data_IF_834452719563
#
_entry.id   IF_834452719563
#
_cell.length_a   1.000
_cell.length_b   1.000
_cell.length_c   1.000
_cell.angle_alpha   90.00
_cell.angle_beta   90.00
_cell.angle_gamma   90.00
#
_symmetry.space_group_name_H-M   'P 1'
#
loop_
_entity.id
_entity.type
_entity.pdbx_description
1 polymer ?
#
# COMPACT_ATOMS: atom_id res chain seq x y z
N UNK A 1 -25.18 -8.18 -11.88
CA UNK A 1 -24.18 -7.07 -11.46
C UNK A 1 -22.71 -7.57 -11.20
N UNK A 2 -21.93 -7.64 -12.33
CA UNK A 2 -20.85 -8.00 -12.21
C UNK A 2 -19.44 -6.99 -11.49
N UNK A 3 -19.01 -7.12 -10.44
CA UNK A 3 -18.02 -6.52 -10.26
C UNK A 3 -17.04 -6.07 -10.82
N UNK A 4 -17.10 -4.58 -11.32
CA UNK A 4 -15.61 -4.74 -12.04
C UNK A 4 -14.29 -5.32 -11.61
N UNK A 5 -14.09 -6.13 -12.34
CA UNK A 5 -12.84 -6.17 -11.79
C UNK A 5 -11.70 -5.28 -11.34
N UNK A 6 -11.15 -5.05 -10.76
CA UNK A 6 -10.04 -4.26 -10.68
C UNK A 6 -9.50 -3.56 -11.54
N UNK A 7 -9.79 -2.19 -12.17
CA UNK A 7 -9.47 -1.54 -13.17
C UNK A 7 -7.71 -1.41 -13.91
N UNK A 8 -6.86 -2.02 -12.95
CA UNK A 8 -5.23 -2.26 -13.02
C UNK A 8 -4.74 -3.04 -12.34
N UNK A 9 -3.51 -4.18 -13.05
CA UNK A 9 -2.83 -4.90 -12.57
C UNK A 9 -1.96 -4.33 -11.22
N UNK A 10 -0.98 -4.96 -10.40
CA UNK A 10 -0.67 -4.54 -9.45
C UNK A 10 0.56 -3.92 -9.57
N UNK A 11 1.40 -4.53 -10.60
CA UNK A 11 3.23 -4.70 -11.04
C UNK A 11 2.80 -3.32 -11.93
N UNK A 12 1.77 -2.06 -12.65
CA UNK A 12 1.29 -1.33 -13.28
C UNK A 12 1.27 0.03 -12.90
N UNK A 13 1.73 0.08 -11.48
CA UNK A 13 1.55 1.51 -10.62
C UNK A 13 2.74 2.02 -10.65
N UNK A 14 3.44 3.47 -10.60
CA UNK A 14 4.42 4.30 -9.84
C UNK A 14 4.05 4.99 -9.00
N UNK A 15 4.39 5.27 -8.28
CA UNK A 15 3.98 6.43 -6.61
C UNK A 15 4.78 7.07 -6.26
N UNK A 16 4.30 8.22 -5.98
CA UNK A 16 5.30 9.11 -5.08
C UNK A 16 4.67 10.09 -3.88
N UNK A 17 4.69 10.70 -2.54
CA UNK A 17 3.92 11.40 -2.45
C UNK A 17 4.94 13.23 -2.51
N UNK A 18 3.85 13.54 -3.14
CA UNK A 18 3.53 14.74 -3.76
C UNK A 18 3.28 15.87 -2.95
N UNK A 19 2.75 15.91 -1.83
CA UNK A 19 2.11 16.41 -0.29
C UNK A 19 1.92 15.90 0.49
N UNK A 20 1.66 17.33 1.40
CA UNK A 20 1.08 16.87 2.73
C UNK A 20 0.21 18.46 3.01
N UNK A 21 -0.71 17.82 3.70
CA UNK A 21 -1.97 18.65 3.82
C UNK A 21 -2.63 19.17 5.38
N UNK A 22 -2.91 19.90 5.89
CA UNK A 22 -3.77 19.51 6.81
C UNK A 22 -5.07 19.63 6.83
N UNK A 23 -6.24 18.12 7.26
CA UNK A 23 -7.09 17.90 7.26
C UNK A 23 -8.06 18.13 8.74
N UNK A 24 -8.78 19.62 8.91
CA UNK A 24 -9.06 19.52 10.67
C UNK A 24 -7.70 19.18 11.56
N UNK A 25 -7.87 18.04 12.21
CA UNK A 25 -6.90 17.65 13.15
C UNK A 25 -5.64 16.73 12.68
N UNK A 26 -6.07 16.29 11.52
CA UNK A 26 -4.97 15.44 11.04
C UNK A 26 -4.31 15.71 9.87
N UNK A 27 -3.20 15.27 9.60
CA UNK A 27 -2.18 15.18 8.57
C UNK A 27 -2.36 14.27 7.25
N UNK A 28 -2.39 14.38 6.01
CA UNK A 28 -2.52 13.83 5.33
C UNK A 28 -1.64 14.11 3.84
N UNK A 29 -1.74 12.75 3.12
CA UNK A 29 0.04 12.87 2.48
C UNK A 29 -0.72 12.56 1.22
N UNK A 30 -0.34 13.60 0.03
CA UNK A 30 -1.02 13.14 -0.97
C UNK A 30 0.17 12.02 -2.02
N UNK A 31 -0.40 10.96 -2.46
CA UNK A 31 0.11 9.85 -3.32
C UNK A 31 -0.66 10.54 -4.33
N UNK A 32 0.54 10.27 -5.10
CA UNK A 32 0.20 10.35 -6.90
C UNK A 32 0.57 8.86 -7.28
N UNK A 33 -0.52 8.71 -7.99
CA UNK A 33 -0.49 6.73 -8.49
C UNK A 33 -0.73 7.16 -9.92
N UNK A 34 0.71 6.81 -10.64
CA UNK A 34 0.51 6.70 -12.23
C UNK A 34 0.03 5.49 -12.79
N UNK A 35 -0.82 5.24 -13.30
CA UNK A 35 -0.73 4.06 -14.13
C UNK A 35 -0.21 3.88 -15.49
N UNK A 36 0.70 3.10 -15.53
CA UNK A 36 1.47 2.77 -16.43
C UNK A 36 1.00 2.37 -18.10
N UNK A 37 -0.05 1.16 -17.92
CA UNK A 37 -1.13 1.13 -18.87
C UNK A 37 -1.56 1.89 -19.61
N UNK A 38 -2.55 3.07 -18.87
CA UNK A 38 -3.35 3.72 -19.56
C UNK A 38 -2.78 5.03 -19.55
N UNK A 39 -1.49 5.49 -19.14
CA UNK A 39 -1.07 6.66 -18.85
C UNK A 39 -1.91 8.18 -17.74
N UNK A 40 -2.87 7.13 -17.30
CA UNK A 40 -3.62 7.91 -16.43
C UNK A 40 -2.61 8.07 -14.68
N UNK A 41 -3.32 9.47 -14.35
CA UNK A 41 -3.19 9.29 -13.20
C UNK A 41 -4.40 10.05 -12.15
N UNK A 42 -3.79 9.42 -10.69
CA UNK A 42 -4.87 10.30 -9.64
C UNK A 42 -3.97 10.57 -8.26
N UNK A 43 -4.36 11.20 -7.50
CA UNK A 43 -3.86 11.89 -6.43
C UNK A 43 -4.83 11.26 -5.31
N UNK A 44 -4.04 10.41 -4.29
CA UNK A 44 -4.65 9.38 -2.70
C UNK A 44 -4.12 10.35 -2.12
N UNK A 45 -5.32 10.61 -0.96
CA UNK A 45 -4.97 11.46 0.10
C UNK A 45 -4.90 10.26 0.94
N UNK A 46 -4.01 9.59 2.08
CA UNK A 46 -3.77 9.20 3.17
C UNK A 46 -3.10 9.33 4.40
N UNK A 47 -3.90 9.35 5.42
CA UNK A 47 -3.07 9.54 7.20
C UNK A 47 -1.96 8.82 7.42
N UNK A 48 -1.07 9.71 7.97
CA UNK A 48 0.12 8.17 8.30
C UNK A 48 -0.56 6.91 8.59
N UNK A 49 -1.48 7.07 9.82
CA UNK A 49 -1.86 6.02 10.38
C UNK A 49 -2.38 4.93 9.49
N UNK A 50 -3.00 5.22 7.80
CA UNK A 50 -3.42 4.53 6.74
C UNK A 50 -1.96 3.67 6.82
N UNK A 51 -0.88 4.48 6.35
CA UNK A 51 0.04 3.18 6.38
C UNK A 51 0.69 2.29 7.10
N UNK A 52 0.35 2.84 8.68
CA UNK A 52 0.36 1.86 10.12
C UNK A 52 -0.50 0.82 9.48
N UNK A 53 -1.86 0.72 9.37
CA UNK A 53 -2.72 -0.31 9.24
C UNK A 53 -2.38 -1.07 7.78
N UNK A 54 -2.18 -0.45 6.91
CA UNK A 54 -2.01 -1.18 5.79
C UNK A 54 -0.41 -2.24 6.10
N UNK A 55 0.12 -2.05 6.72
CA UNK A 55 1.50 -2.43 7.29
C UNK A 55 0.87 -3.38 8.02
N UNK A 56 0.01 -3.34 9.11
CA UNK A 56 -0.52 -4.28 10.26
C UNK A 56 -0.92 -5.42 9.50
N UNK A 57 -2.05 -4.85 8.42
CA UNK A 57 -2.84 -5.72 7.95
C UNK A 57 -2.11 -6.71 7.23
N UNK A 58 -1.45 -6.26 6.25
CA UNK A 58 -0.34 -7.00 5.33
C UNK A 58 0.30 -8.43 6.77
N UNK A 59 1.11 -7.14 7.53
CA UNK A 59 1.86 -8.46 8.26
C UNK A 59 0.50 -9.94 9.40
N UNK A 60 -0.44 -9.74 9.70
CA UNK A 60 -1.57 -10.35 9.76
C UNK A 60 -1.66 -10.69 8.77
N UNK A 61 -2.00 -10.60 7.29
CA UNK A 61 -2.44 -11.45 6.61
C UNK A 61 -1.32 -12.69 6.08
N UNK A 62 0.12 -12.37 6.52
CA UNK A 62 1.21 -13.38 5.97
C UNK A 62 1.68 -14.58 7.09
N UNK A 63 1.03 -14.09 8.32
CA UNK A 63 1.00 -14.87 9.29
C UNK A 63 -0.71 -15.86 9.09
N UNK A 64 -1.85 -15.58 8.73
CA UNK A 64 -2.98 -16.11 8.15
C UNK A 64 -3.21 -17.29 7.14
N UNK A 65 -3.06 -18.42 7.83
CA UNK A 65 -3.45 -19.36 7.12
C UNK A 65 -4.20 -20.03 6.74
N UNK A 66 -5.40 -18.84 6.55
CA UNK A 66 -6.58 -19.44 5.72
C UNK A 66 -6.67 -18.95 4.93
N UNK A 67 -7.15 -20.23 3.46
CA UNK A 67 -6.98 -20.22 2.43
C UNK A 67 -7.16 -19.22 1.85
N UNK A 68 -6.22 -18.88 0.39
CA UNK A 68 -5.68 -17.84 -0.56
C UNK A 68 -6.03 -17.96 -1.82
N UNK A 69 -4.76 -17.23 -2.44
CA UNK A 69 -4.54 -17.64 -3.70
C UNK A 69 -3.50 -18.37 -4.23
N UNK A 70 -2.99 -19.02 -2.98
CA UNK A 70 -1.87 -20.39 -3.15
C UNK A 70 -2.96 -21.86 -2.87
N UNK A 71 -2.16 -22.69 -3.18
CA UNK A 71 -2.78 -23.87 -3.17
C UNK A 71 -2.68 -24.73 -1.80
N UNK A 72 -1.44 -24.02 -0.77
CA UNK A 72 -1.26 -24.34 0.13
C UNK A 72 -1.46 -23.54 1.90
N UNK A 73 -2.34 -22.87 1.17
CA UNK A 73 -3.35 -21.97 2.31
C UNK A 73 -2.36 -20.71 2.00
N UNK A 74 -1.44 -20.37 1.86
CA UNK A 74 -0.55 -18.92 1.60
C UNK A 74 -0.77 -17.91 0.26
N UNK A 75 -0.67 -16.87 0.71
CA UNK A 75 -0.44 -16.23 -0.44
C UNK A 75 0.62 -16.06 -1.28
N UNK A 76 0.33 -16.20 -2.49
CA UNK A 76 1.37 -16.15 -3.55
C UNK A 76 2.31 -14.93 -3.59
N UNK A 77 1.73 -13.55 -2.83
CA UNK A 77 2.64 -12.78 -3.14
C UNK A 77 3.63 -12.59 -1.61
N UNK A 78 3.67 -13.39 -0.64
CA UNK A 78 4.31 -13.75 0.68
C UNK A 78 5.73 -13.09 0.37
N UNK A 79 5.97 -14.22 -0.32
CA UNK A 79 7.45 -14.14 -0.85
C UNK A 79 8.02 -12.76 -1.02
N UNK A 80 7.34 -11.96 -1.32
CA UNK A 80 7.72 -10.66 -2.32
C UNK A 80 7.63 -9.30 -1.94
N UNK A 81 6.43 -9.33 -0.44
CA UNK A 81 6.42 -8.57 0.08
C UNK A 81 6.48 -8.24 1.52
N UNK A 82 6.49 -9.66 1.98
CA UNK A 82 6.79 -10.15 3.34
C UNK A 82 8.28 -9.22 4.04
N UNK A 83 8.93 -9.49 3.53
CA UNK A 83 10.74 -9.08 3.65
C UNK A 83 10.26 -6.93 3.88
N UNK A 84 9.11 -6.13 3.11
CA UNK A 84 9.23 -5.25 2.99
C UNK A 84 8.80 -5.02 4.60
N UNK A 85 7.57 -5.64 4.44
CA UNK A 85 6.48 -5.20 5.52
C UNK A 85 6.81 -5.35 6.67
N UNK A 86 7.71 -6.50 6.94
CA UNK A 86 8.32 -6.79 8.20
C UNK A 86 9.47 -5.75 8.72
N UNK A 87 10.53 -5.82 7.41
CA UNK A 87 12.01 -4.89 8.04
C UNK A 87 11.44 -3.42 8.09
N UNK A 88 10.58 -3.11 7.30
CA UNK A 88 10.24 -1.52 7.43
C UNK A 88 9.78 -1.32 8.94
N UNK A 89 10.44 -0.35 9.67
CA UNK A 89 10.34 0.05 10.99
C UNK A 89 9.80 1.40 10.60
N UNK A 90 8.35 2.01 11.02
CA UNK A 90 7.45 2.87 10.56
C UNK A 90 8.03 3.75 12.29
N UNK A 91 8.10 4.90 12.39
CA UNK A 91 8.50 6.10 13.46
C UNK A 91 7.44 5.65 14.21
N UNK A 92 7.78 5.23 15.52
CA UNK A 92 7.34 4.92 17.05
C UNK A 92 6.44 6.09 17.30
N UNK A 93 5.04 6.78 17.26
CA UNK A 93 4.67 7.48 17.71
C UNK A 93 4.85 7.77 19.51
N UNK A 94 5.78 7.79 19.93
CA UNK A 94 5.54 7.82 21.34
C UNK A 94 5.26 9.25 22.01
N UNK A 95 4.42 8.83 22.80
CA UNK A 95 4.23 9.89 23.70
C UNK A 95 3.48 11.03 23.23
N UNK A 96 2.67 11.79 24.05
CA UNK A 96 1.87 12.86 23.59
C UNK A 96 2.43 14.53 23.92
N UNK A 97 3.38 14.22 23.34
CA UNK A 97 4.41 15.65 23.52
C UNK A 97 5.14 15.31 22.34
N UNK A 98 5.38 14.77 21.52
CA UNK A 98 5.69 14.62 20.30
C UNK A 98 4.52 14.63 18.85
N UNK A 99 3.38 14.52 19.82
CA UNK A 99 2.29 14.43 18.86
C UNK A 99 1.53 15.93 18.42
N UNK A 100 2.43 16.47 17.84
CA UNK A 100 2.62 18.09 16.80
C UNK A 100 2.77 17.44 15.31
N UNK A 101 2.12 17.51 14.85
CA UNK A 101 2.42 17.82 13.17
C UNK A 101 2.96 18.67 12.60
N UNK A 102 4.67 18.35 13.68
CA UNK A 102 4.81 20.09 12.92
C UNK A 102 5.63 19.81 11.68
N UNK A 103 6.15 21.22 10.99
CA UNK A 103 6.75 20.87 9.79
C UNK A 103 7.79 19.83 9.18
N UNK A 104 8.53 20.10 10.60
CA UNK A 104 9.52 19.22 10.95
C UNK A 104 9.35 17.60 10.72
N UNK A 105 8.47 17.00 11.75
CA UNK A 105 7.89 15.72 11.57
C UNK A 105 7.37 15.40 10.20
N UNK A 106 6.46 16.34 9.72
CA UNK A 106 5.77 16.31 8.08
C UNK A 106 6.92 15.65 7.17
N UNK A 107 7.75 16.76 7.13
CA UNK A 107 9.03 16.82 6.57
C UNK A 107 9.60 15.21 6.70
N UNK A 108 9.99 14.82 7.78
CA UNK A 108 10.23 13.80 8.09
C UNK A 108 9.90 12.43 7.55
N UNK A 109 8.77 12.24 7.68
CA UNK A 109 7.64 11.71 7.52
C UNK A 109 7.30 11.68 5.72
N UNK A 110 7.15 12.53 5.06
CA UNK A 110 7.22 12.67 4.11
C UNK A 110 8.45 11.96 3.14
N UNK A 111 9.48 12.30 3.54
CA UNK A 111 10.48 11.58 3.05
C UNK A 111 11.01 9.94 3.36
N UNK A 112 10.28 9.55 4.45
CA UNK A 112 9.89 7.89 4.92
C UNK A 112 8.77 7.45 3.64
N UNK A 113 7.70 7.97 3.89
CA UNK A 113 6.53 6.96 3.31
C UNK A 113 7.04 7.20 1.84
N UNK A 114 7.84 8.59 1.07
CA UNK A 114 7.74 8.33 -0.46
C UNK A 114 9.34 6.90 -0.39
N UNK A 115 9.99 6.55 0.66
CA UNK A 115 10.61 5.59 0.23
C UNK A 115 10.18 4.20 0.58
N UNK A 116 9.31 4.17 1.26
CA UNK A 116 7.86 2.97 1.45
C UNK A 116 7.60 2.70 0.24
N UNK A 117 6.81 3.85 -0.39
CA UNK A 117 6.29 3.46 -1.32
C UNK A 117 7.24 3.02 -2.47
N UNK A 118 8.48 3.62 -2.56
CA UNK A 118 9.48 3.16 -3.74
C UNK A 118 9.70 1.79 -3.43
N UNK A 119 9.89 1.40 -2.14
CA UNK A 119 10.27 0.03 -1.97
C UNK A 119 8.82 -1.20 -2.47
N UNK A 120 8.14 -0.17 -2.16
CA UNK A 120 6.78 -0.84 -2.13
C UNK A 120 6.80 -1.43 -4.07
N UNK A 121 6.15 -0.55 -4.39
CA UNK A 121 6.33 -0.46 -6.10
C UNK A 121 7.50 -1.01 -6.65
N UNK A 122 8.89 -1.23 -5.87
CA UNK A 122 9.67 -2.45 -6.49
C UNK A 122 9.71 -3.79 -6.33
N UNK A 123 8.98 -3.67 -5.19
CA UNK A 123 8.51 -5.71 -4.86
C UNK A 123 7.41 -5.79 -5.70
N UNK A 124 6.22 -5.07 -6.23
CA UNK A 124 5.71 -5.54 -6.85
C UNK A 124 5.97 -5.73 -8.15
N UNK A 125 6.83 -4.81 -9.10
CA UNK A 125 7.34 -4.78 -9.92
C UNK A 125 8.22 -6.17 -10.28
N UNK A 126 8.65 -7.01 -8.99
CA UNK A 126 9.34 -7.94 -9.41
C UNK A 126 8.33 -9.17 -9.07
N UNK A 127 7.23 -8.95 -9.31
CA UNK A 127 6.39 -10.29 -9.40
C UNK A 127 6.08 -10.54 -10.55
N UNK A 128 6.15 -11.62 -11.21
CA UNK A 128 5.85 -12.34 -12.21
C UNK A 128 4.17 -12.29 -12.42
N UNK A 129 4.12 -11.68 -13.93
CA UNK A 129 2.37 -11.22 -14.70
C UNK A 129 1.67 -12.37 -14.16
N UNK A 130 1.98 -13.62 -14.34
CA UNK A 130 1.34 -14.72 -14.22
C UNK A 130 0.80 -14.58 -12.76
N UNK A 131 1.80 -14.46 -11.74
CA UNK A 131 1.26 -15.12 -10.67
C UNK A 131 -0.13 -13.58 -10.04
N UNK A 132 0.40 -12.10 -10.58
CA UNK A 132 -0.34 -10.75 -10.19
C UNK A 132 -1.89 -11.73 -10.72
N UNK A 133 -1.67 -11.71 -11.98
CA UNK A 133 -2.89 -12.16 -12.85
C UNK A 133 -3.99 -13.25 -11.98
N UNK A 134 -3.46 -13.87 -11.43
CA UNK A 134 -3.61 -15.02 -10.65
C UNK A 134 -4.24 -14.77 -9.47
N UNK A 135 -3.37 -13.88 -8.53
CA UNK A 135 -3.86 -13.04 -7.30
C UNK A 135 -5.32 -12.72 -7.67
N UNK A 136 -5.53 -11.49 -8.33
CA UNK A 136 -6.70 -10.91 -8.65
C UNK A 136 -7.46 -11.44 -9.25
N UNK A 137 -7.78 -12.84 -10.40
CA UNK A 137 -8.58 -13.81 -10.50
C UNK A 137 -9.07 -14.48 -9.15
N UNK A 138 -8.19 -14.58 -8.51
CA UNK A 138 -8.99 -15.60 -7.04
C UNK A 138 -9.04 -14.53 -5.93
N UNK A 139 -9.20 -13.04 -6.03
CA UNK A 139 -9.62 -12.37 -5.58
C UNK A 139 -9.07 -12.26 -4.40
N UNK A 140 -7.55 -12.34 -4.26
CA UNK A 140 -6.52 -12.57 -2.78
C UNK A 140 -6.93 -11.11 -2.28
N UNK A 141 -6.67 -11.24 -0.99
CA UNK A 141 -7.01 -9.95 0.21
C UNK A 141 -5.77 -9.40 -0.18
N UNK A 142 -4.46 -9.85 0.02
CA UNK A 142 -3.36 -8.77 -0.13
C UNK A 142 -3.74 -7.95 -1.21
N UNK A 143 -3.91 -8.61 -2.20
CA UNK A 143 -4.04 -7.43 -3.80
C UNK A 143 -5.47 -6.46 -3.56
N UNK A 144 -6.40 -6.59 -2.65
CA UNK A 144 -7.67 -5.68 -2.34
C UNK A 144 -7.09 -4.60 -1.62
N UNK A 145 -6.07 -4.89 -0.15
CA UNK A 145 -5.75 -4.68 0.35
C UNK A 145 -4.93 -3.56 -0.25
N UNK A 146 -3.83 -3.81 -0.80
CA UNK A 146 -2.68 -2.24 -2.00
C UNK A 146 -3.80 -1.64 -2.74
N UNK A 147 -4.53 -2.29 -3.42
CA UNK A 147 -5.35 -1.59 -4.35
C UNK A 147 -5.95 -0.56 -3.77
N UNK A 148 -7.01 -0.97 -2.49
CA UNK A 148 -7.83 -0.09 -1.82
C UNK A 148 -6.87 1.14 -0.88
N UNK A 149 -5.76 0.38 -0.51
CA UNK A 149 -4.89 1.55 -0.05
C UNK A 149 -4.36 2.87 -1.22
N UNK A 150 -4.34 2.29 -2.25
CA UNK A 150 -4.45 3.35 -3.67
C UNK A 150 -5.51 3.90 -4.05
N UNK A 151 -6.35 4.13 -3.86
CA UNK A 151 -8.03 4.28 -3.81
C UNK A 151 -8.80 4.14 -5.01
N UNK A 152 -8.65 2.46 -4.70
CA UNK A 152 -9.09 1.55 -6.04
C UNK A 152 -10.30 0.42 -5.34
N UNK A 153 -11.29 1.04 -5.20
CA UNK A 153 -12.25 0.14 -3.80
C UNK A 153 -13.13 -0.85 -5.13
N UNK A 154 -13.02 -1.91 -4.75
CA UNK A 154 -13.97 -3.03 -5.60
C UNK A 154 -15.69 -2.24 -4.82
N UNK A 155 -16.42 -1.94 -5.67
CA UNK A 155 -17.70 -1.15 -5.61
C UNK A 155 -18.71 -2.65 -5.79
#
# INVERSE_FOLDING_TARGET
MHPTKSSFPLNCIQTSVIDARKDARHTEYGIRVYFNLSGKEKVVYRRFSAFLQLQHLAQRHFQDRAYCCGGDRNCLLTKFLEPLFENTEFPKLHGAVFGKNSRAVVRVRLHFLNSFLIQLEEALCKIPPAIITRCENEGCKMTKLIKSFYGHVDL
#
